data_IF_324450997935
#
_entry.id   IF_324450997935
#
_cell.length_a   1.000
_cell.length_b   1.000
_cell.length_c   1.000
_cell.angle_alpha   90.00
_cell.angle_beta   90.00
_cell.angle_gamma   90.00
#
_symmetry.space_group_name_H-M   'P 1'
#
loop_
_entity.id
_entity.type
_entity.pdbx_description
1 polymer ?
#
# COMPACT_ATOMS: atom_id res chain seq x y z
N UNK A 1 11.54 10.24 11.15
CA UNK A 1 10.11 9.68 10.79
C UNK A 1 9.46 10.60 10.03
N UNK A 2 8.71 10.65 8.94
CA UNK A 2 8.02 11.40 8.70
C UNK A 2 6.34 11.38 8.57
N UNK A 3 5.98 12.17 9.44
CA UNK A 3 4.56 12.06 9.63
C UNK A 3 3.37 13.21 9.47
N UNK A 4 1.90 13.16 9.32
CA UNK A 4 1.25 14.34 9.14
C UNK A 4 1.45 15.53 10.13
N UNK A 5 1.85 15.29 11.44
CA UNK A 5 2.74 16.34 12.22
C UNK A 5 3.90 16.74 12.05
N UNK A 6 4.27 16.45 11.58
CA UNK A 6 6.12 17.21 11.27
C UNK A 6 7.07 15.64 11.00
N UNK A 7 8.42 15.79 10.98
CA UNK A 7 9.04 14.91 11.22
C UNK A 7 9.95 14.69 12.26
N UNK A 8 10.37 13.71 13.01
CA UNK A 8 10.20 13.81 14.05
C UNK A 8 11.37 12.30 14.59
N UNK A 9 12.18 12.28 15.76
CA UNK A 9 12.85 11.40 15.86
C UNK A 9 12.34 10.25 16.76
N UNK A 10 12.27 9.12 16.95
CA UNK A 10 11.99 8.44 18.44
C UNK A 10 13.09 7.23 18.62
N UNK A 11 13.41 6.69 19.58
CA UNK A 11 14.05 5.11 19.70
C UNK A 11 12.91 4.01 19.60
N UNK A 12 13.29 3.17 18.90
CA UNK A 12 12.90 1.66 18.73
C UNK A 12 13.32 1.07 19.24
N UNK A 13 13.13 0.10 19.81
CA UNK A 13 13.07 -0.92 20.94
C UNK A 13 13.00 -2.22 20.47
N UNK A 14 13.47 -2.86 19.77
CA UNK A 14 13.77 -4.08 19.64
C UNK A 14 13.48 -5.09 20.55
N UNK A 15 12.28 -5.77 20.58
CA UNK A 15 12.03 -7.05 21.41
C UNK A 15 12.26 -8.34 20.96
N UNK A 16 12.70 -9.68 21.95
CA UNK A 16 12.49 -10.92 21.51
C UNK A 16 11.90 -11.85 22.29
N UNK A 17 11.06 -12.61 21.91
CA UNK A 17 10.25 -13.43 22.51
C UNK A 17 10.95 -14.76 23.08
N UNK A 18 10.90 -14.97 24.57
CA UNK A 18 11.94 -15.86 25.18
C UNK A 18 11.51 -17.02 24.19
N UNK A 19 9.88 -17.29 24.07
CA UNK A 19 9.93 -18.97 24.00
C UNK A 19 9.81 -18.92 21.78
N UNK A 20 9.08 -18.34 21.45
CA UNK A 20 9.21 -18.17 20.38
C UNK A 20 10.46 -17.95 19.33
N UNK A 21 11.70 -17.08 20.06
CA UNK A 21 12.86 -16.15 19.42
C UNK A 21 12.52 -15.33 18.48
N UNK A 22 10.96 -14.91 18.01
CA UNK A 22 10.75 -13.79 17.41
C UNK A 22 10.93 -12.38 17.91
N UNK A 23 11.47 -11.60 16.93
CA UNK A 23 11.74 -10.01 17.22
C UNK A 23 11.07 -9.06 16.65
N UNK A 24 10.65 -8.27 17.31
CA UNK A 24 9.72 -7.23 16.65
C UNK A 24 9.68 -5.50 17.58
N UNK A 25 9.16 -4.68 16.76
CA UNK A 25 9.45 -3.61 17.66
C UNK A 25 7.90 -3.00 17.65
N UNK A 26 7.92 -3.30 18.95
CA UNK A 26 5.81 -3.32 19.58
C UNK A 26 5.73 -2.10 19.38
N UNK A 27 6.29 -1.15 19.35
CA UNK A 27 6.10 0.48 19.19
C UNK A 27 5.10 0.53 17.65
N UNK A 28 6.25 -0.13 16.55
CA UNK A 28 5.88 0.15 15.49
C UNK A 28 4.51 -1.00 15.08
N UNK A 29 4.73 -1.92 15.97
CA UNK A 29 3.13 -2.72 15.68
C UNK A 29 1.94 -2.64 15.52
N UNK A 30 1.92 -1.24 17.28
CA UNK A 30 0.53 -0.49 17.92
C UNK A 30 0.83 1.07 17.15
N UNK A 31 1.15 1.59 15.70
CA UNK A 31 1.33 2.24 14.96
C UNK A 31 1.21 1.91 13.59
N UNK A 32 0.85 0.50 13.32
CA UNK A 32 0.96 0.14 11.84
C UNK A 32 2.32 0.20 10.91
N UNK A 33 3.03 0.76 11.58
CA UNK A 33 4.77 1.12 10.66
C UNK A 33 5.17 -0.11 10.21
N UNK A 34 5.36 -0.42 8.92
CA UNK A 34 6.15 -1.80 8.62
C UNK A 34 7.37 -1.36 9.09
N UNK A 35 8.17 -2.59 9.26
CA UNK A 35 9.92 -2.63 9.34
C UNK A 35 10.42 -2.01 8.31
N UNK A 36 11.41 -1.40 8.97
CA UNK A 36 12.23 -0.30 7.96
C UNK A 36 11.70 0.94 7.09
N UNK A 37 10.21 1.51 7.55
CA UNK A 37 10.08 2.40 6.70
C UNK A 37 10.30 3.74 7.39
N UNK A 38 10.25 4.82 6.68
CA UNK A 38 10.45 6.17 7.02
C UNK A 38 8.93 7.14 6.86
N UNK A 39 8.42 6.88 6.40
CA UNK A 39 7.17 7.46 6.63
C UNK A 39 6.05 6.57 7.12
N UNK A 40 5.31 7.34 7.95
CA UNK A 40 3.97 6.96 8.56
C UNK A 40 2.59 6.12 7.77
N UNK A 41 2.26 5.65 8.40
CA UNK A 41 0.95 5.10 7.09
C UNK A 41 -0.10 6.25 6.82
N UNK A 42 -0.02 7.33 7.69
CA UNK A 42 -1.10 8.65 7.17
C UNK A 42 0.01 9.39 5.90
N UNK A 43 1.41 9.31 6.21
CA UNK A 43 1.94 9.83 4.64
C UNK A 43 2.03 8.87 3.46
N UNK A 44 1.93 7.61 4.14
CA UNK A 44 1.42 6.66 2.93
C UNK A 44 0.09 6.96 1.74
N UNK A 45 -0.34 6.98 2.72
CA UNK A 45 -2.05 7.63 2.25
C UNK A 45 -2.15 8.55 1.23
N UNK A 46 -1.37 9.77 2.05
CA UNK A 46 -1.63 11.08 1.18
C UNK A 46 -0.46 10.49 -0.08
N UNK A 47 0.40 9.86 0.15
CA UNK A 47 1.60 9.73 -1.07
C UNK A 47 0.61 9.06 -2.62
N UNK A 48 -0.08 7.46 -1.88
CA UNK A 48 -0.57 7.14 -2.99
C UNK A 48 -2.37 7.72 -3.29
N UNK A 49 -2.81 8.86 -2.64
CA UNK A 49 -3.78 9.51 -3.33
C UNK A 49 -3.13 10.51 -3.88
N UNK A 50 -2.17 11.16 -3.77
CA UNK A 50 -1.54 12.40 -4.73
C UNK A 50 -0.76 10.99 -6.06
N UNK A 51 -0.56 10.23 -6.18
CA UNK A 51 -0.01 9.34 -7.24
C UNK A 51 -1.06 9.14 -8.26
N UNK A 52 -2.78 8.98 -7.66
CA UNK A 52 -3.72 8.91 -8.29
C UNK A 52 -3.64 10.28 -9.21
N UNK A 53 -3.75 11.11 -8.86
CA UNK A 53 -3.77 12.20 -9.52
C UNK A 53 -2.89 13.07 -10.49
N UNK A 54 -1.68 12.61 -10.23
CA UNK A 54 -0.28 13.17 -10.86
C UNK A 54 1.24 12.68 -11.12
N UNK A 55 1.56 13.03 -11.96
CA UNK A 55 2.77 12.19 -11.72
C UNK A 55 3.76 12.08 -10.48
N UNK A 56 4.54 10.77 -9.99
CA UNK A 56 5.31 10.47 -9.09
C UNK A 56 6.30 12.28 -8.72
N UNK A 57 6.80 12.41 -9.75
CA UNK A 57 7.55 13.75 -9.73
C UNK A 57 6.80 15.18 -8.78
N UNK A 58 5.75 15.18 -9.66
CA UNK A 58 4.81 16.35 -9.21
C UNK A 58 4.23 16.03 -7.91
N UNK A 59 4.21 15.16 -7.20
CA UNK A 59 3.73 14.34 -5.87
C UNK A 59 4.74 14.79 -5.12
N UNK A 60 5.86 14.08 -5.68
CA UNK A 60 6.86 14.54 -4.67
C UNK A 60 7.27 16.05 -4.55
N UNK A 61 6.94 16.80 -5.48
CA UNK A 61 7.25 18.39 -5.33
C UNK A 61 6.24 18.57 -4.24
N UNK A 62 4.82 18.24 -4.32
CA UNK A 62 3.63 18.39 -3.77
C UNK A 62 4.47 18.37 -1.79
N UNK A 63 4.66 17.13 -1.51
CA UNK A 63 5.48 16.79 -0.31
C UNK A 63 6.46 17.36 -0.50
N UNK A 64 7.51 17.91 -0.91
CA UNK A 64 8.50 18.70 -0.55
C UNK A 64 8.36 19.97 0.27
N UNK A 65 7.10 20.63 0.24
CA UNK A 65 6.90 21.82 0.99
C UNK A 65 6.57 21.53 2.01
N UNK A 66 6.34 20.39 2.89
CA UNK A 66 5.92 19.99 4.22
C UNK A 66 7.63 19.03 4.27
N UNK A 67 8.16 18.22 3.50
CA UNK A 67 8.71 17.07 4.24
C UNK A 67 9.86 17.00 2.61
N UNK A 68 11.03 17.91 3.08
CA UNK A 68 12.14 17.74 1.66
C UNK A 68 12.37 16.86 1.41
N UNK A 69 12.55 15.36 2.42
CA UNK A 69 13.35 14.20 1.66
C UNK A 69 12.52 13.18 1.11
N UNK A 70 10.60 13.44 0.77
CA UNK A 70 10.50 13.06 -0.19
C UNK A 70 10.60 12.62 -1.66
N UNK A 71 10.82 11.39 -2.20
CA UNK A 71 11.67 11.37 -3.33
C UNK A 71 10.37 11.46 -4.33
N UNK A 72 10.39 11.20 -5.93
CA UNK A 72 9.66 10.51 -6.71
C UNK A 72 9.70 9.14 -6.21
N UNK A 73 11.11 8.48 -6.16
CA UNK A 73 11.10 7.45 -5.96
C UNK A 73 10.47 6.46 -4.46
N UNK A 74 10.36 7.29 -3.90
CA UNK A 74 9.73 7.03 -2.48
C UNK A 74 8.13 6.90 -2.74
N UNK A 75 7.91 7.83 -3.44
CA UNK A 75 6.35 7.56 -3.54
C UNK A 75 5.75 6.38 -4.95
N UNK A 76 6.73 6.36 -5.77
CA UNK A 76 6.48 5.13 -6.47
C UNK A 76 7.14 3.96 -6.09
N UNK A 77 7.54 3.50 -4.48
CA UNK A 77 7.96 2.15 -3.95
C UNK A 77 6.10 2.61 -2.89
N UNK A 78 6.00 3.32 -2.47
CA UNK A 78 4.36 3.47 -2.00
C UNK A 78 3.43 2.50 -2.84
N UNK A 79 3.51 3.16 -4.09
CA UNK A 79 2.15 2.59 -4.89
C UNK A 79 2.68 1.52 -5.43
N UNK A 80 3.73 0.90 -5.65
CA UNK A 80 4.36 -0.94 -5.67
C UNK A 80 3.40 -1.13 -4.48
N UNK A 81 4.16 -1.49 -3.61
CA UNK A 81 3.47 -1.88 -2.04
C UNK A 81 2.16 -1.98 -2.16
N UNK A 82 1.30 -1.12 -2.40
CA UNK A 82 -0.10 -0.61 -2.29
C UNK A 82 -0.48 -1.67 -3.36
N UNK A 83 -0.39 -1.19 -4.80
CA UNK A 83 -0.39 -2.17 -5.53
C UNK A 83 -0.57 -4.22 -5.79
N UNK A 84 0.82 -4.45 -4.98
CA UNK A 84 1.04 -5.68 -4.61
C UNK A 84 -0.50 -6.12 -3.40
N UNK A 85 -0.21 -5.21 -2.45
CA UNK A 85 -0.96 -5.40 -1.38
C UNK A 85 -2.50 -6.26 -2.39
N UNK A 86 -3.20 -4.80 -2.92
CA UNK A 86 -4.71 -5.53 -3.80
C UNK A 86 -4.46 -6.52 -4.56
N UNK A 87 -2.93 -6.45 -5.12
CA UNK A 87 -3.12 -7.78 -5.76
C UNK A 87 -3.22 -9.24 -5.64
N UNK A 88 -2.88 -8.86 -4.04
CA UNK A 88 -2.60 -10.08 -3.37
C UNK A 88 -3.88 -10.83 -2.64
N UNK A 89 -4.67 -9.40 -2.15
CA UNK A 89 -6.18 -9.38 -2.19
C UNK A 89 -7.19 -10.27 -2.81
N UNK A 90 -6.59 -9.89 -4.23
CA UNK A 90 -7.65 -10.30 -5.37
C UNK A 90 -7.29 -11.35 -5.55
N UNK A 91 -5.70 -12.57 -5.54
CA UNK A 91 -5.56 -13.24 -5.90
C UNK A 91 -6.41 -14.43 -4.70
N UNK A 92 -6.15 -13.68 -3.46
CA UNK A 92 -7.27 -14.89 -2.46
C UNK A 92 -8.55 -15.23 -2.80
N UNK A 93 -9.02 -13.56 -3.34
CA UNK A 93 -10.61 -13.41 -3.53
C UNK A 93 -10.55 -14.79 -4.25
N UNK A 94 -10.08 -14.49 -5.51
CA UNK A 94 -10.05 -15.63 -6.97
C UNK A 94 -10.18 -17.06 -6.72
N UNK A 95 -9.17 -16.96 -5.56
CA UNK A 95 -8.99 -18.66 -5.23
C UNK A 95 -9.96 -19.03 -4.41
N UNK A 96 -10.63 -18.62 -3.34
CA UNK A 96 -11.71 -18.62 -2.77
C UNK A 96 -12.62 -18.93 -3.72
N UNK A 97 -13.34 -18.59 -4.89
CA UNK A 97 -14.34 -18.40 -5.19
C UNK A 97 -13.80 -19.94 -6.01
N UNK A 98 -13.22 -19.75 -7.02
CA UNK A 98 -12.58 -20.64 -8.05
C UNK A 98 -12.04 -22.18 -7.46
N UNK A 99 -11.22 -21.89 -7.01
CA UNK A 99 -10.64 -23.29 -6.32
C UNK A 99 -11.34 -24.11 -5.03
N UNK A 100 -12.29 -23.58 -4.13
CA UNK A 100 -12.44 -23.54 -3.10
C UNK A 100 -14.30 -23.67 -3.12
N UNK A 101 -14.53 -23.05 -4.16
CA UNK A 101 -15.96 -22.75 -4.45
C UNK A 101 -16.85 -22.24 -3.28
N UNK A 102 -16.24 -20.91 -2.29
CA UNK A 102 -16.96 -20.16 -1.78
C UNK A 102 -17.77 -19.37 -2.79
N UNK A 103 -19.41 -19.11 -1.96
CA UNK A 103 -19.94 -18.39 -3.07
C UNK A 103 -20.03 -17.04 -1.98
N UNK A 104 -19.08 -15.86 -2.96
CA UNK A 104 -18.92 -14.55 -2.52
C UNK A 104 -20.31 -13.67 -1.79
N UNK A 105 -20.43 -12.41 -0.94
CA UNK A 105 -21.55 -12.44 -1.19
C UNK A 105 -22.11 -11.47 -1.80
N UNK A 106 -23.32 -11.03 -2.66
CA UNK A 106 -24.17 -10.58 -3.39
C UNK A 106 -24.80 -9.44 -2.64
N UNK A 107 -24.81 -8.23 -3.45
CA UNK A 107 -25.83 -7.05 -2.85
C UNK A 107 -27.26 -7.78 -3.26
N UNK A 108 -27.51 -8.47 -4.45
CA UNK A 108 -29.01 -8.54 -4.91
C UNK A 108 -28.79 -9.91 -5.43
N UNK A 109 -29.81 -10.87 -5.98
CA UNK A 109 -30.49 -12.09 -6.91
C UNK A 109 -30.83 -11.89 -7.44
N UNK A 110 -30.19 -12.09 -8.94
CA UNK A 110 -31.30 -11.70 -10.25
C UNK A 110 -31.22 -12.82 -11.07
N UNK A 111 -32.05 -13.16 -11.99
CA UNK A 111 -32.14 -13.96 -12.93
C UNK A 111 -31.50 -13.95 -13.67
N UNK A 112 -31.09 -12.83 -14.10
CA UNK A 112 -30.27 -12.11 -15.57
C UNK A 112 -28.69 -11.58 -14.98
N UNK A 113 -27.66 -11.97 -15.53
CA UNK A 113 -26.29 -10.95 -15.25
C UNK A 113 -25.61 -10.12 -16.39
N UNK A 114 -25.88 -9.29 -16.75
CA UNK A 114 -24.96 -8.55 -17.62
C UNK A 114 -24.06 -8.39 -17.39
N UNK A 115 -23.00 -8.73 -18.40
CA UNK A 115 -21.43 -7.96 -18.00
C UNK A 115 -21.05 -7.33 -18.88
N UNK A 116 -20.00 -6.16 -19.43
CA UNK A 116 -19.67 -5.48 -20.19
C UNK A 116 -18.07 -5.88 -20.03
N UNK A 117 -17.33 -5.52 -20.78
CA UNK A 117 -16.17 -5.53 -20.88
C UNK A 117 -15.54 -4.82 -21.85
N UNK A 118 -14.53 -3.67 -21.13
CA UNK A 118 -13.95 -2.14 -22.07
C UNK A 118 -12.46 -2.31 -21.50
N UNK A 119 -11.42 -1.95 -22.64
CA UNK A 119 -10.12 -2.29 -23.16
C UNK A 119 -9.18 -0.89 -23.53
N UNK A 120 -8.16 -0.46 -22.38
CA UNK A 120 -7.60 -0.10 -22.03
C UNK A 120 -6.00 -0.52 -22.94
N UNK A 121 -5.37 0.82 -23.75
CA UNK A 121 -4.13 0.07 -24.22
C UNK A 121 -3.42 1.42 -23.78
N UNK A 122 -2.06 1.04 -23.49
CA UNK A 122 -1.19 1.62 -22.90
C UNK A 122 0.03 1.01 -22.91
N UNK A 123 1.28 1.79 -23.26
CA UNK A 123 2.74 1.76 -23.77
C UNK A 123 3.84 2.10 -22.46
N UNK A 124 3.90 0.38 -22.36
CA UNK A 124 5.15 -0.24 -21.45
C UNK A 124 6.10 0.11 -21.91
N UNK A 125 7.11 0.53 -20.84
CA UNK A 125 8.49 0.31 -21.10
C UNK A 125 9.19 -1.43 -20.62
N UNK A 126 9.32 -2.26 -21.41
CA UNK A 126 9.66 -3.41 -21.28
C UNK A 126 11.09 -3.50 -19.99
N UNK A 127 11.06 -3.62 -18.72
CA UNK A 127 12.48 -3.89 -18.46
C UNK A 127 13.16 -5.03 -18.69
N UNK A 128 14.19 -4.79 -19.79
CA UNK A 128 14.60 -6.45 -19.95
C UNK A 128 15.90 -6.27 -19.03
#
# INVERSE_FOLDING_TARGET
>A
MISIFGEFTYRRRLYRNKETGETKFLLDEVLGIPTGARITPGIREIATKLATEMTFRRAAKVLSYLFPHISSMTIWNVVQEVGDEIKKESEEKKEAVFEYGQIPEGKEETSKLYIEGDGVVYKTAEVG
#
